data_IF_174760372691
#
_entry.id   IF_174760372691
#
_cell.length_a   1.000
_cell.length_b   1.000
_cell.length_c   1.000
_cell.angle_alpha   90.00
_cell.angle_beta   90.00
_cell.angle_gamma   90.00
#
_symmetry.space_group_name_H-M   'P 1'
#
loop_
_entity.id
_entity.type
_entity.pdbx_description
1 polymer ?
#
# COMPACT_ATOMS: atom_id res chain seq x y z
N UNK A 1 -53.49 -23.20 17.63
CA UNK A 1 -52.53 -22.55 18.51
C UNK A 1 -50.84 -22.72 18.60
N UNK A 2 -49.87 -23.01 17.38
CA UNK A 2 -48.44 -22.35 17.53
C UNK A 2 -48.25 -21.78 16.52
N UNK A 3 -47.36 -20.34 17.25
CA UNK A 3 -46.72 -19.66 16.55
C UNK A 3 -44.91 -20.21 16.37
N UNK A 4 -44.82 -20.20 14.85
CA UNK A 4 -43.57 -19.88 14.68
C UNK A 4 -43.19 -19.05 14.20
N UNK A 5 -42.28 -17.98 14.99
CA UNK A 5 -41.26 -16.99 15.03
C UNK A 5 -40.21 -17.34 13.71
N UNK A 6 -40.46 -16.89 12.71
CA UNK A 6 -39.31 -17.00 11.33
C UNK A 6 -38.54 -16.32 11.90
N UNK A 7 -36.91 -16.91 12.27
CA UNK A 7 -35.40 -16.33 12.66
C UNK A 7 -35.24 -15.28 11.10
N UNK A 8 -35.06 -14.44 10.87
CA UNK A 8 -34.57 -13.38 10.28
C UNK A 8 -33.01 -13.92 10.10
N UNK A 9 -32.50 -14.15 8.49
CA UNK A 9 -30.96 -14.90 8.56
C UNK A 9 -30.28 -13.17 8.92
N UNK A 10 -29.17 -12.79 9.54
CA UNK A 10 -28.47 -11.71 9.74
C UNK A 10 -27.92 -11.73 8.20
N UNK A 11 -28.41 -10.71 7.49
CA UNK A 11 -27.41 -10.45 6.23
C UNK A 11 -26.50 -8.87 6.55
N UNK A 12 -25.44 -9.68 7.05
CA UNK A 12 -24.33 -8.36 7.53
C UNK A 12 -23.18 -8.61 6.52
N UNK A 13 -23.66 -9.71 5.49
CA UNK A 13 -22.58 -9.51 4.39
C UNK A 13 -22.59 -8.62 2.95
N UNK A 14 -23.83 -8.02 3.21
CA UNK A 14 -24.63 -7.20 1.53
C UNK A 14 -23.92 -5.71 1.91
N UNK A 15 -24.41 -5.64 3.44
CA UNK A 15 -23.91 -4.04 3.47
C UNK A 15 -22.42 -3.85 3.62
N UNK A 16 -21.90 -4.68 4.33
CA UNK A 16 -20.31 -4.02 4.19
C UNK A 16 -19.63 -4.54 2.67
N UNK A 17 -20.51 -5.29 1.44
CA UNK A 17 -19.82 -4.96 0.32
C UNK A 17 -20.46 -3.62 -0.59
N UNK A 18 -21.56 -2.82 0.11
CA UNK A 18 -22.50 -1.69 -0.47
C UNK A 18 -21.59 -0.90 -0.20
N UNK A 19 -20.90 -0.32 1.46
CA UNK A 19 -20.56 0.58 1.88
C UNK A 19 -18.80 0.32 1.30
N UNK A 20 -18.51 -0.58 1.44
CA UNK A 20 -16.84 -0.26 0.43
C UNK A 20 -16.94 0.09 -0.81
N UNK A 21 -18.01 -0.16 -1.75
CA UNK A 21 -18.32 0.34 -2.98
C UNK A 21 -18.30 2.09 -2.76
N UNK A 22 -19.06 2.89 -1.67
CA UNK A 22 -19.45 3.70 -1.87
C UNK A 22 -17.95 4.22 -1.83
N UNK A 23 -17.19 4.37 -0.59
CA UNK A 23 -16.08 5.67 -0.41
C UNK A 23 -15.39 5.20 -1.83
N UNK A 24 -14.60 4.05 -2.74
CA UNK A 24 -13.78 4.37 -3.41
C UNK A 24 -13.89 4.96 -4.81
N UNK A 25 -15.42 5.19 -4.91
CA UNK A 25 -15.95 5.65 -6.53
C UNK A 25 -15.66 7.43 -6.57
N UNK A 26 -15.84 8.16 -5.30
CA UNK A 26 -15.39 9.38 -5.60
C UNK A 26 -13.98 9.66 -5.53
N UNK A 27 -12.62 9.28 -5.27
CA UNK A 27 -11.42 9.17 -5.70
C UNK A 27 -11.65 8.89 -6.56
N UNK A 28 -11.48 7.58 -7.45
CA UNK A 28 -11.75 7.14 -8.72
C UNK A 28 -12.09 7.55 -9.62
N UNK A 29 -13.19 8.50 -9.40
CA UNK A 29 -14.10 9.52 -10.59
C UNK A 29 -12.75 10.75 -10.35
N UNK A 30 -12.55 11.25 -9.48
CA UNK A 30 -10.91 12.20 -9.52
C UNK A 30 -9.98 12.29 -10.02
N UNK A 31 -9.59 10.70 -10.10
CA UNK A 31 -8.65 10.27 -11.27
C UNK A 31 -8.89 10.40 -12.72
N UNK A 32 -10.34 9.77 -12.86
CA UNK A 32 -10.63 10.11 -14.32
C UNK A 32 -10.96 11.58 -15.15
N UNK A 33 -11.53 12.65 -13.49
CA UNK A 33 -11.68 13.99 -14.05
C UNK A 33 -10.40 15.01 -14.05
N UNK A 34 -9.53 14.69 -13.27
CA UNK A 34 -8.48 15.58 -13.36
C UNK A 34 -7.30 14.75 -14.35
N UNK A 35 -7.53 13.43 -14.15
CA UNK A 35 -6.30 12.90 -15.83
C UNK A 35 -4.74 12.83 -15.32
N UNK A 36 -4.14 14.12 -16.00
CA UNK A 36 -2.80 14.21 -15.98
C UNK A 36 -2.51 15.31 -14.15
N UNK A 37 -3.34 16.11 -14.03
CA UNK A 37 -3.57 16.89 -12.72
C UNK A 37 -3.70 16.26 -11.99
N UNK A 38 -3.51 15.42 -11.27
CA UNK A 38 -3.42 14.72 -10.04
C UNK A 38 -2.36 15.16 -9.07
N UNK A 39 -2.64 15.72 -8.05
CA UNK A 39 -1.70 16.14 -6.96
C UNK A 39 -1.39 14.92 -5.88
N UNK A 40 -0.84 14.62 -4.89
CA UNK A 40 0.04 13.75 -4.00
C UNK A 40 -0.73 13.54 -3.15
N UNK A 41 -1.52 14.34 -2.41
CA UNK A 41 -2.57 14.22 -1.41
C UNK A 41 -3.88 13.56 -1.51
N UNK A 42 -4.40 14.11 -3.36
CA UNK A 42 -5.20 12.79 -3.83
C UNK A 42 -4.82 11.58 -3.72
N UNK A 43 -3.05 11.45 -4.77
CA UNK A 43 -3.33 9.70 -4.20
C UNK A 43 -3.08 9.29 -2.80
N UNK A 44 -2.26 10.12 -2.44
CA UNK A 44 -1.66 9.37 -0.88
C UNK A 44 -3.28 9.30 0.02
N UNK A 45 -4.23 9.92 -0.42
CA UNK A 45 -5.66 9.93 0.32
C UNK A 45 -6.51 8.06 -0.20
N UNK A 46 -6.77 8.31 -1.74
CA UNK A 46 -6.84 7.11 -2.32
C UNK A 46 -6.25 5.67 -1.78
N UNK A 47 -4.70 5.55 -1.91
CA UNK A 47 -3.26 4.64 -1.74
C UNK A 47 -3.95 4.30 -0.17
N UNK A 48 -3.84 5.39 1.11
CA UNK A 48 -4.24 4.81 2.29
C UNK A 48 -5.99 4.31 2.50
N UNK A 49 -6.72 4.60 1.96
CA UNK A 49 -8.10 4.16 1.60
C UNK A 49 -8.25 2.31 1.34
N UNK A 50 -7.26 2.32 -0.11
CA UNK A 50 -6.93 0.96 -0.49
C UNK A 50 -6.08 0.35 0.03
N UNK A 51 -5.16 0.54 1.51
CA UNK A 51 -4.70 0.41 2.12
C UNK A 51 -5.33 -0.66 3.42
N UNK A 52 -6.28 0.05 3.78
CA UNK A 52 -6.91 0.19 4.87
C UNK A 52 -8.54 -1.69 4.27
N UNK A 53 -8.56 -1.18 3.27
CA UNK A 53 -10.01 -1.92 2.96
C UNK A 53 -9.10 -3.05 2.14
N UNK A 54 -7.61 -3.24 1.74
CA UNK A 54 -7.21 -3.82 1.33
C UNK A 54 -7.71 -4.72 -0.62
N UNK A 55 -7.99 -3.26 -0.81
CA UNK A 55 -8.66 -3.09 -1.85
C UNK A 55 -7.65 -3.31 -3.32
N UNK A 56 -7.42 -4.59 -3.55
CA UNK A 56 -6.55 -5.25 -4.47
C UNK A 56 -6.63 -4.32 -5.97
N UNK A 57 -7.68 -4.36 -6.51
CA UNK A 57 -7.81 -4.16 -7.70
C UNK A 57 -7.95 -2.21 -8.08
N UNK A 58 -8.45 -1.89 -6.82
CA UNK A 58 -8.68 0.03 -6.83
C UNK A 58 -7.20 0.24 -6.87
N UNK A 59 -6.41 -0.06 -5.82
CA UNK A 59 -5.06 -0.33 -6.15
C UNK A 59 -4.33 -0.40 -7.41
N UNK A 60 -4.15 -1.19 -8.07
CA UNK A 60 -3.81 -1.43 -9.33
C UNK A 60 -4.27 -0.32 -10.39
N UNK A 61 -5.00 -0.10 -10.04
CA UNK A 61 -5.94 1.03 -10.74
C UNK A 61 -5.46 2.66 -10.88
N UNK A 62 -5.09 3.01 -9.28
CA UNK A 62 -4.45 4.03 -8.46
C UNK A 62 -2.73 3.75 -9.11
N UNK A 63 -2.01 2.57 -9.35
CA UNK A 63 -0.92 2.27 -9.83
C UNK A 63 -0.65 2.77 -10.93
N UNK A 64 -1.45 1.98 -12.10
CA UNK A 64 -1.51 1.91 -13.61
C UNK A 64 -1.93 3.57 -13.88
N UNK A 65 -2.34 4.07 -13.44
CA UNK A 65 -2.89 5.77 -14.11
C UNK A 65 -1.78 6.48 -13.76
N UNK A 66 -1.00 6.17 -12.12
CA UNK A 66 0.26 6.62 -12.06
C UNK A 66 1.49 7.06 -13.14
N UNK A 67 1.41 5.35 -13.51
CA UNK A 67 2.38 5.11 -14.87
C UNK A 67 2.03 5.94 -16.36
N UNK A 68 0.47 5.69 -16.45
CA UNK A 68 0.11 5.83 -17.53
C UNK A 68 0.36 7.61 -17.87
N UNK A 69 -0.05 8.42 -16.77
CA UNK A 69 0.43 9.99 -16.59
C UNK A 69 1.80 9.99 -16.41
N UNK A 70 2.48 9.24 -16.35
CA UNK A 70 4.15 9.60 -15.85
C UNK A 70 4.16 10.26 -14.61
N UNK A 71 3.55 10.03 -13.83
CA UNK A 71 3.77 10.79 -12.59
C UNK A 71 4.95 10.12 -11.81
N UNK A 72 5.90 10.69 -11.24
CA UNK A 72 6.64 9.92 -10.72
C UNK A 72 6.77 10.75 -9.22
N UNK A 73 6.27 9.17 -8.19
CA UNK A 73 5.35 9.27 -6.78
C UNK A 73 6.77 9.02 -6.31
N UNK A 74 6.83 10.14 -5.04
CA UNK A 74 7.83 10.31 -3.99
C UNK A 74 7.72 8.96 -2.94
N UNK A 75 9.24 8.52 -2.69
CA UNK A 75 9.91 7.62 -1.87
C UNK A 75 8.47 7.14 -0.65
N UNK A 76 7.92 8.29 -0.83
CA UNK A 76 6.49 8.02 0.28
C UNK A 76 5.50 7.28 -0.05
N UNK A 77 5.12 7.94 -1.44
CA UNK A 77 3.58 7.00 -2.11
C UNK A 77 4.25 5.68 -2.93
N UNK A 78 5.80 5.31 -2.99
CA UNK A 78 6.14 4.35 -3.29
C UNK A 78 6.13 3.31 -2.24
N UNK A 79 6.53 3.65 -1.06
CA UNK A 79 6.14 3.14 0.11
C UNK A 79 5.08 2.61 0.50
N UNK A 80 3.92 3.67 0.44
CA UNK A 80 2.42 3.36 0.36
C UNK A 80 2.12 1.72 -0.54
N UNK A 81 2.46 2.23 -1.76
CA UNK A 81 2.24 1.02 -2.58
C UNK A 81 2.86 -0.21 -2.91
N UNK A 82 3.93 -0.29 -1.90
CA UNK A 82 4.75 -1.57 -1.19
C UNK A 82 3.45 -2.52 -0.15
N UNK A 83 3.62 -1.17 1.04
CA UNK A 83 1.77 -1.24 2.08
C UNK A 83 0.96 -1.96 1.33
N UNK A 84 0.13 -1.27 0.75
CA UNK A 84 -0.90 -1.84 -0.48
C UNK A 84 -0.81 -3.21 -1.07
N UNK A 85 0.33 -3.45 -1.34
CA UNK A 85 0.73 -5.09 -2.54
C UNK A 85 0.53 -5.78 -1.31
N UNK A 86 1.86 -5.42 -0.39
CA UNK A 86 2.06 -6.59 0.57
C UNK A 86 0.85 -6.88 1.77
N UNK A 87 -0.30 -5.77 1.49
CA UNK A 87 -1.51 -6.18 2.52
C UNK A 87 -2.63 -6.85 1.66
N UNK A 88 -2.32 -7.13 0.79
CA UNK A 88 -3.51 -7.54 -0.68
C UNK A 88 -2.45 -8.86 -1.07
N UNK A 89 -1.61 -9.40 -0.12
CA UNK A 89 -0.84 -10.67 -0.42
C UNK A 89 -0.42 -11.17 -1.75
N UNK A 90 -0.34 -9.55 -2.07
CA UNK A 90 0.87 -9.63 -3.73
C UNK A 90 2.24 -9.18 -3.37
N UNK A 91 2.76 -10.13 -3.08
CA UNK A 91 4.47 -10.19 -2.60
C UNK A 91 5.09 -9.70 -3.47
N UNK A 92 5.06 -10.25 -5.42
CA UNK A 92 5.61 -9.91 -6.15
C UNK A 92 5.28 -8.51 -6.63
N UNK A 93 4.50 -8.06 -6.40
CA UNK A 93 3.71 -6.66 -7.39
C UNK A 93 4.25 -5.43 -6.16
N UNK A 94 4.74 -5.84 -4.55
CA UNK A 94 5.21 -4.82 -3.49
C UNK A 94 6.82 -5.33 -4.29
N UNK A 95 7.31 -6.08 -4.50
CA UNK A 95 8.97 -6.20 -4.51
C UNK A 95 9.32 -5.31 -6.25
N UNK A 96 8.28 -5.53 -7.37
CA UNK A 96 8.46 -4.77 -8.25
C UNK A 96 8.27 -3.20 -8.36
N UNK A 97 7.81 -2.92 -7.19
CA UNK A 97 7.58 -1.40 -7.20
C UNK A 97 9.20 -1.15 -6.38
N UNK A 98 9.19 -1.96 -5.10
CA UNK A 98 10.45 -1.92 -4.44
C UNK A 98 11.63 -1.73 -5.42
N UNK A 99 11.87 -2.43 -6.41
CA UNK A 99 12.92 -2.77 -7.15
C UNK A 99 13.00 -1.48 -8.77
N UNK A 100 11.68 -0.40 -8.44
CA UNK A 100 11.70 0.30 -9.46
C UNK A 100 12.29 1.50 -8.51
N UNK A 101 12.03 1.69 -7.55
CA UNK A 101 12.60 3.05 -6.43
C UNK A 101 14.17 3.32 -6.43
N UNK A 102 13.98 4.65 -7.14
CA UNK A 102 15.22 5.15 -7.76
C UNK A 102 15.92 6.10 -6.08
N UNK A 103 15.40 5.74 -5.12
CA UNK A 103 15.52 6.10 -3.94
C UNK A 103 14.93 5.09 -2.39
N UNK A 104 15.75 4.80 -2.16
CA UNK A 104 15.08 3.82 -0.99
C UNK A 104 15.26 4.42 0.54
N UNK A 105 14.27 4.34 1.45
CA UNK A 105 14.94 5.16 3.15
C UNK A 105 14.27 3.62 3.98
N UNK A 106 15.30 3.93 5.10
CA UNK A 106 14.74 3.08 6.24
C UNK A 106 13.38 2.46 6.44
N UNK A 107 12.36 3.11 5.92
CA UNK A 107 10.58 2.68 5.90
C UNK A 107 10.68 1.51 4.77
N UNK A 108 11.14 1.77 3.66
CA UNK A 108 11.02 1.21 2.53
C UNK A 108 11.65 -0.41 2.27
N UNK A 109 13.07 -0.30 3.04
CA UNK A 109 13.45 -1.13 3.31
C UNK A 109 12.90 -2.31 4.52
N UNK A 110 12.21 -1.63 5.45
CA UNK A 110 11.79 -2.43 6.13
C UNK A 110 10.55 -3.01 6.28
N UNK A 111 9.23 -2.02 5.62
CA UNK A 111 8.32 -2.82 5.01
C UNK A 111 8.17 -3.89 4.04
N UNK A 112 9.24 -3.93 3.08
CA UNK A 112 9.62 -5.30 2.33
C UNK A 112 10.06 -6.43 3.23
N UNK A 113 11.08 -6.13 4.26
CA UNK A 113 11.99 -6.61 5.16
C UNK A 113 10.58 -7.51 6.24
N UNK A 114 9.74 -6.75 6.64
CA UNK A 114 8.68 -7.59 7.21
C UNK A 114 7.76 -8.08 6.46
N UNK A 115 7.60 -7.56 5.29
CA UNK A 115 6.98 -8.71 4.41
C UNK A 115 6.87 -10.14 3.84
N UNK A 116 8.63 -10.25 3.68
CA UNK A 116 8.76 -11.51 3.47
C UNK A 116 9.02 -12.30 5.24
N UNK A 117 9.56 -11.90 5.83
CA UNK A 117 9.42 -12.30 7.12
C UNK A 117 8.05 -12.96 7.75
N UNK A 118 7.25 -12.37 7.92
CA UNK A 118 5.83 -12.64 8.36
C UNK A 118 5.19 -13.58 7.49
N UNK A 119 5.57 -13.79 6.04
CA UNK A 119 5.28 -15.01 5.21
C UNK A 119 5.98 -16.51 5.22
N UNK A 120 7.23 -16.34 6.33
CA UNK A 120 7.92 -17.60 6.04
C UNK A 120 8.99 -17.61 5.33
N UNK A 121 9.34 -16.03 4.60
CA UNK A 121 10.67 -16.28 3.50
C UNK A 121 11.86 -15.71 3.95
N UNK A 122 11.97 -16.61 5.22
CA UNK A 122 12.87 -15.70 6.08
C UNK A 122 14.91 -15.36 4.75
N UNK A 123 15.04 -16.08 4.06
CA UNK A 123 15.82 -16.02 3.33
C UNK A 123 15.89 -14.84 2.70
N UNK A 124 14.93 -14.41 2.22
CA UNK A 124 15.01 -13.39 0.96
C UNK A 124 14.81 -12.51 1.91
N UNK A 125 14.07 -12.32 3.52
CA UNK A 125 13.83 -11.14 4.31
C UNK A 125 15.52 -10.83 4.99
N UNK A 126 16.42 -11.74 4.88
CA UNK A 126 17.63 -11.44 5.22
C UNK A 126 18.69 -11.38 4.10
N UNK A 127 18.34 -11.69 2.90
CA UNK A 127 18.71 -10.91 1.22
C UNK A 127 18.56 -9.31 1.63
N UNK A 128 17.55 -9.18 1.82
CA UNK A 128 16.48 -8.00 1.76
C UNK A 128 17.50 -7.30 3.02
N UNK A 129 17.54 -7.57 4.07
CA UNK A 129 18.28 -7.05 5.62
C UNK A 129 19.88 -6.46 4.75
N UNK A 130 21.11 -7.53 4.28
CA UNK A 130 21.99 -7.16 4.08
C UNK A 130 22.45 -6.27 2.88
N UNK A 131 21.02 -6.37 2.03
CA UNK A 131 21.07 -5.63 1.04
C UNK A 131 21.22 -3.62 1.35
N UNK A 132 20.23 -4.00 2.25
CA UNK A 132 20.31 -2.35 3.28
C UNK A 132 21.27 -2.09 3.74
N UNK A 133 21.92 -2.70 4.84
CA UNK A 133 23.02 -2.46 4.97
C UNK A 133 24.21 -2.57 4.36
N UNK A 134 24.32 -2.76 3.13
CA UNK A 134 25.55 -2.72 1.59
C UNK A 134 25.56 -1.48 1.01
N UNK A 135 23.43 -0.94 1.35
CA UNK A 135 23.54 0.63 0.34
C UNK A 135 23.66 1.68 1.60
N UNK A 136 24.53 1.68 2.78
CA UNK A 136 24.60 2.39 3.84
C UNK A 136 23.51 2.58 4.50
N UNK A 137 22.74 2.54 4.72
CA UNK A 137 21.29 3.01 5.36
C UNK A 137 21.16 1.91 6.42
N UNK A 138 21.15 2.54 7.64
CA UNK A 138 21.29 1.40 9.31
C UNK A 138 19.78 1.70 9.83
N UNK A 139 19.51 0.58 10.39
CA UNK A 139 18.43 0.64 11.48
C UNK A 139 18.60 1.58 12.78
N UNK A 140 19.58 2.10 12.71
CA UNK A 140 19.91 2.67 14.03
C UNK A 140 20.37 4.46 13.58
N UNK A 141 20.01 5.05 12.32
CA UNK A 141 19.77 6.56 12.52
C UNK A 141 18.02 6.98 13.29
N UNK A 142 18.31 7.00 14.64
CA UNK A 142 17.87 8.09 15.15
C UNK A 142 18.42 9.32 15.42
N UNK A 143 18.33 10.40 14.32
CA UNK A 143 18.48 11.77 14.88
C UNK A 143 20.10 12.13 15.87
N UNK A 144 21.08 11.64 15.15
CA UNK A 144 22.21 11.61 15.82
C UNK A 144 23.24 12.49 14.94
N UNK A 145 23.17 12.55 13.56
CA UNK A 145 24.82 13.30 13.00
C UNK A 145 23.78 14.28 12.48
N UNK A 146 23.63 15.45 13.32
CA UNK A 146 23.10 16.71 13.50
C UNK A 146 23.43 17.61 14.80
N UNK A 147 24.77 17.39 15.21
CA UNK A 147 25.11 18.17 16.31
C UNK A 147 26.96 17.67 16.10
N UNK A 148 27.71 17.93 15.10
CA UNK A 148 29.16 18.17 15.11
C UNK A 148 29.92 18.36 13.83
N UNK A 149 29.04 19.43 13.27
CA UNK A 149 30.42 20.55 12.71
C UNK A 149 29.58 22.09 12.29
#
# INVERSE_FOLDING_TARGET
MFLTRHVFPSNSRTLSTFTTHIHLQQPLLQMALHGFNMKFENYNAILNECVNKRAFREGQRVHAHMIKTRYLPSVFLRTRLIVLYTKCDSLGDAHNVFDEMPERNVVSWTAMISAYSQRGYASQALNLFLQMLRSGIYILEPCLDKQLN
#
